data_IF_821031355435
#
_entry.id   IF_821031355435
#
_cell.length_a   1.000
_cell.length_b   1.000
_cell.length_c   1.000
_cell.angle_alpha   90.00
_cell.angle_beta   90.00
_cell.angle_gamma   90.00
#
_symmetry.space_group_name_H-M   'P 1'
#
loop_
_entity.id
_entity.type
_entity.pdbx_description
1 polymer ?
#
# COMPACT_ATOMS: atom_id res chain seq x y z
N UNK A 1 42.11 45.30 -10.17
CA UNK A 1 41.04 44.76 -10.26
C UNK A 1 39.73 45.40 -10.73
N UNK A 2 39.30 46.43 -11.15
CA UNK A 2 37.99 47.23 -10.99
C UNK A 2 37.08 47.52 -10.05
N UNK A 3 36.70 48.66 -9.68
CA UNK A 3 35.29 48.00 -8.83
C UNK A 3 34.38 47.08 -9.20
N UNK A 4 33.74 47.73 -10.65
CA UNK A 4 32.91 47.43 -11.38
C UNK A 4 33.06 45.36 -11.17
N UNK A 5 34.24 44.79 -11.18
CA UNK A 5 34.83 43.60 -11.96
C UNK A 5 34.65 42.69 -10.55
N UNK A 6 34.70 43.78 -9.24
CA UNK A 6 34.29 42.80 -8.15
C UNK A 6 32.85 43.03 -7.75
N UNK A 7 32.15 44.32 -7.90
CA UNK A 7 30.81 43.95 -7.65
C UNK A 7 30.16 42.84 -8.35
N UNK A 8 30.62 42.72 -9.90
CA UNK A 8 29.94 41.69 -10.63
C UNK A 8 30.00 40.52 -10.32
N UNK A 9 31.39 40.07 -9.40
CA UNK A 9 32.08 38.78 -8.81
C UNK A 9 31.37 38.31 -7.86
N UNK A 10 31.08 39.43 -6.86
CA UNK A 10 30.24 39.48 -5.58
C UNK A 10 29.13 38.68 -6.01
N UNK A 11 28.26 39.82 -6.70
CA UNK A 11 27.06 39.06 -6.92
C UNK A 11 26.37 38.26 -7.96
N UNK A 12 27.66 37.55 -8.18
CA UNK A 12 27.42 35.93 -9.35
C UNK A 12 27.52 34.94 -7.71
N UNK A 13 28.65 35.11 -7.24
CA UNK A 13 28.83 34.19 -5.35
C UNK A 13 27.20 34.13 -5.19
N UNK A 14 26.79 35.52 -4.64
CA UNK A 14 25.58 35.83 -4.16
C UNK A 14 24.21 34.58 -4.72
N UNK A 15 24.35 34.81 -6.39
CA UNK A 15 23.22 34.29 -6.89
C UNK A 15 23.49 32.94 -6.72
N UNK A 16 25.03 32.28 -6.85
CA UNK A 16 24.85 30.54 -6.59
C UNK A 16 24.45 30.37 -5.10
N UNK A 17 24.49 31.08 -4.11
CA UNK A 17 24.24 30.45 -2.70
C UNK A 17 22.81 30.62 -2.43
N UNK A 18 22.07 31.52 -3.62
CA UNK A 18 20.61 31.62 -3.77
C UNK A 18 20.01 30.46 -4.45
N UNK A 19 21.20 30.10 -5.55
CA UNK A 19 20.83 28.78 -6.19
C UNK A 19 20.72 27.21 -5.67
N UNK A 20 22.06 27.82 -4.34
CA UNK A 20 22.16 25.81 -3.97
C UNK A 20 21.36 26.14 -2.97
N UNK A 21 21.18 26.98 -1.73
CA UNK A 21 19.92 27.39 -0.96
C UNK A 21 18.50 26.60 -1.23
N UNK A 22 17.89 27.35 -2.43
CA UNK A 22 16.97 26.56 -3.49
C UNK A 22 16.63 25.79 -3.82
N UNK A 23 17.90 24.50 -4.29
CA UNK A 23 17.86 23.82 -4.40
C UNK A 23 17.77 23.07 -3.22
N UNK A 24 18.62 23.09 -1.96
CA UNK A 24 18.62 22.42 -1.33
C UNK A 24 17.30 22.10 -0.44
N UNK A 25 16.48 23.61 -0.60
CA UNK A 25 14.84 23.66 0.01
C UNK A 25 13.83 22.93 -0.88
N UNK A 26 14.23 22.48 -2.26
CA UNK A 26 13.56 22.06 -2.74
C UNK A 26 13.28 20.43 -2.52
N UNK A 27 14.59 20.25 -2.32
CA UNK A 27 14.84 18.34 -1.93
C UNK A 27 14.25 18.14 -0.38
N UNK A 28 14.33 19.37 0.16
CA UNK A 28 13.89 19.48 1.82
C UNK A 28 12.00 19.04 1.65
N UNK A 29 11.81 19.73 0.68
CA UNK A 29 10.46 19.70 0.60
C UNK A 29 9.64 18.87 -0.07
N UNK A 30 10.64 18.31 -0.97
CA UNK A 30 10.38 17.09 -1.39
C UNK A 30 10.46 15.41 -0.70
N UNK A 31 11.23 15.37 0.29
CA UNK A 31 11.13 14.48 1.71
C UNK A 31 10.48 14.50 2.21
N UNK A 32 9.85 15.69 3.00
CA UNK A 32 8.41 16.04 3.67
C UNK A 32 7.16 15.60 2.90
N UNK A 33 7.27 15.92 2.00
CA UNK A 33 5.86 15.39 1.10
C UNK A 33 5.76 13.87 1.26
N UNK A 34 7.15 13.52 0.86
CA UNK A 34 6.88 12.02 0.77
C UNK A 34 6.43 11.38 1.83
N UNK A 35 6.95 11.82 3.22
CA UNK A 35 6.98 11.44 4.62
C UNK A 35 5.57 11.76 4.85
N UNK A 36 4.55 12.95 4.25
CA UNK A 36 3.19 13.08 4.88
C UNK A 36 2.47 12.30 3.89
N UNK A 37 3.17 11.94 3.13
CA UNK A 37 2.35 10.62 1.96
C UNK A 37 2.02 9.27 2.72
N UNK A 38 3.28 8.95 3.42
CA UNK A 38 3.49 7.63 3.69
C UNK A 38 2.80 7.70 5.37
N UNK A 39 2.69 8.94 6.08
CA UNK A 39 1.84 8.76 7.25
C UNK A 39 0.19 9.04 7.14
N UNK A 40 0.13 9.52 5.66
CA UNK A 40 -1.57 9.38 5.65
C UNK A 40 -1.80 7.52 5.32
N UNK A 41 -0.79 7.49 4.11
CA UNK A 41 -1.49 5.87 3.78
C UNK A 41 -1.26 5.02 4.98
N UNK A 42 -0.42 5.40 6.22
CA UNK A 42 -0.52 4.73 7.48
C UNK A 42 -1.78 4.82 8.50
N UNK A 43 -1.96 6.09 8.61
CA UNK A 43 -3.63 6.72 8.50
C UNK A 43 -4.35 5.96 8.41
N UNK A 44 -4.86 5.51 7.01
CA UNK A 44 -5.97 5.22 6.25
C UNK A 44 -6.09 3.53 6.50
N UNK A 45 -4.85 2.78 6.49
CA UNK A 45 -4.78 1.79 6.91
C UNK A 45 -5.27 1.24 8.38
N UNK A 46 -4.43 2.20 9.38
CA UNK A 46 -5.08 1.85 10.56
C UNK A 46 -7.12 2.26 10.75
N UNK A 47 -6.74 2.86 10.35
CA UNK A 47 -8.54 3.07 9.95
C UNK A 47 -9.43 2.16 9.64
N UNK A 48 -8.78 1.81 8.24
CA UNK A 48 -9.74 0.51 7.81
C UNK A 48 -9.49 -1.03 8.34
N UNK A 49 -8.11 -0.87 9.35
CA UNK A 49 -8.24 -2.02 10.12
C UNK A 49 -9.29 -1.89 11.72
N UNK A 50 -9.04 -0.72 11.85
CA UNK A 50 -9.94 -0.62 13.12
C UNK A 50 -11.61 -0.48 12.72
N UNK A 51 -11.75 -0.18 11.60
CA UNK A 51 -13.30 0.24 11.31
C UNK A 51 -13.99 -2.14 10.76
N UNK A 52 -12.43 -2.31 10.45
CA UNK A 52 -12.97 -4.06 9.86
C UNK A 52 -13.20 -4.56 10.69
N UNK A 53 -12.10 -4.67 11.47
CA UNK A 53 -11.58 -5.76 13.09
C UNK A 53 -12.59 -4.87 14.03
N UNK A 54 -12.49 -4.31 14.74
CA UNK A 54 -13.16 -4.28 15.88
C UNK A 54 -14.51 -4.73 16.59
N UNK A 55 -15.28 -5.07 15.59
CA UNK A 55 -16.56 -5.89 15.79
C UNK A 55 -16.28 -7.36 15.65
N UNK A 56 -14.90 -7.82 16.30
CA UNK A 56 -14.69 -8.96 16.27
C UNK A 56 -14.96 -10.11 15.47
N UNK A 57 -15.39 -9.54 14.43
CA UNK A 57 -15.65 -10.97 13.07
C UNK A 57 -14.83 -11.04 12.68
N UNK A 58 -14.36 -12.38 12.16
CA UNK A 58 -13.24 -12.97 11.78
C UNK A 58 -13.40 -12.36 9.90
N UNK A 59 -12.33 -11.78 9.66
CA UNK A 59 -11.83 -11.41 8.16
C UNK A 59 -10.60 -12.43 7.69
N UNK A 60 -10.84 -13.02 6.44
CA UNK A 60 -10.35 -13.87 5.37
C UNK A 60 -9.43 -12.83 4.11
N UNK A 61 -8.34 -12.58 4.36
CA UNK A 61 -7.50 -11.77 3.79
C UNK A 61 -7.00 -12.58 2.64
N UNK A 62 -7.57 -12.17 1.29
CA UNK A 62 -7.25 -13.45 0.11
C UNK A 62 -5.83 -13.01 -0.90
N UNK A 63 -4.91 -13.28 -1.10
CA UNK A 63 -3.93 -12.63 -2.15
C UNK A 63 -4.40 -13.17 -3.26
N UNK A 64 -4.79 -12.36 -4.51
CA UNK A 64 -5.99 -12.69 -5.39
C UNK A 64 -5.08 -13.78 -6.13
N UNK A 65 -3.81 -13.06 -6.71
CA UNK A 65 -3.25 -13.10 -7.80
C UNK A 65 -2.72 -14.50 -7.47
N UNK A 66 -2.30 -14.86 -6.52
CA UNK A 66 -1.21 -15.74 -6.21
C UNK A 66 -2.02 -17.45 -5.97
N UNK A 67 -3.51 -16.91 -6.22
CA UNK A 67 -4.90 -17.78 -5.51
C UNK A 67 -4.61 -18.68 -7.28
N UNK A 68 -4.73 -17.27 -8.24
CA UNK A 68 -4.94 -17.71 -9.89
C UNK A 68 -3.72 -17.75 -10.63
N UNK A 69 -2.81 -17.51 -10.41
CA UNK A 69 -1.35 -17.30 -10.87
C UNK A 69 -1.25 -18.89 -11.47
N UNK A 70 -1.12 -18.53 -12.69
CA UNK A 70 -0.65 -19.90 -13.75
C UNK A 70 -1.97 -20.48 -14.58
N UNK A 71 -3.35 -19.94 -14.28
CA UNK A 71 -4.24 -20.13 -15.39
C UNK A 71 -4.49 -19.21 -16.36
N UNK A 72 -4.49 -20.30 -17.66
CA UNK A 72 -5.06 -19.65 -18.69
C UNK A 72 -6.33 -18.95 -19.15
N UNK A 73 -7.04 -18.98 -18.17
CA UNK A 73 -8.13 -18.35 -18.02
C UNK A 73 -8.29 -17.70 -16.94
N UNK A 74 -7.83 -16.34 -17.03
CA UNK A 74 -7.41 -15.41 -15.76
C UNK A 74 -8.80 -14.65 -15.34
N UNK A 75 -9.96 -14.90 -16.31
CA UNK A 75 -11.32 -13.78 -16.04
C UNK A 75 -11.89 -14.72 -15.12
N UNK A 76 -11.96 -16.06 -16.06
CA UNK A 76 -12.60 -17.03 -15.32
C UNK A 76 -12.48 -17.87 -13.73
N UNK A 77 -11.07 -18.00 -13.60
CA UNK A 77 -10.83 -17.95 -12.41
C UNK A 77 -10.70 -16.64 -11.52
N UNK A 78 -10.80 -15.86 -11.36
CA UNK A 78 -11.11 -14.34 -10.67
C UNK A 78 -12.45 -14.57 -10.37
N UNK A 79 -13.51 -14.81 -11.41
CA UNK A 79 -14.88 -15.19 -11.06
C UNK A 79 -15.43 -16.66 -10.20
N UNK A 80 -14.68 -17.76 -10.38
CA UNK A 80 -14.68 -19.07 -9.96
C UNK A 80 -13.97 -18.43 -8.35
N UNK A 81 -12.88 -17.63 -7.63
CA UNK A 81 -12.30 -17.47 -7.00
C UNK A 81 -13.63 -16.54 -6.01
N UNK A 82 -14.07 -15.51 -6.77
CA UNK A 82 -15.09 -14.70 -6.15
C UNK A 82 -16.11 -15.32 -5.12
N UNK A 83 -16.55 -16.36 -6.53
CA UNK A 83 -17.72 -17.79 -5.97
C UNK A 83 -17.40 -18.73 -4.90
N UNK A 84 -16.37 -18.75 -4.59
CA UNK A 84 -15.32 -20.04 -3.86
C UNK A 84 -15.43 -18.84 -2.11
N UNK A 85 -15.17 -17.08 -2.36
CA UNK A 85 -14.95 -16.53 -1.04
C UNK A 85 -16.69 -16.23 -0.58
N UNK A 86 -17.62 -16.07 -1.59
CA UNK A 86 -19.19 -16.50 -1.26
C UNK A 86 -19.39 -17.64 -0.82
N UNK A 87 -19.31 -18.42 -1.38
CA UNK A 87 -19.61 -20.08 -0.88
C UNK A 87 -19.07 -20.08 0.54
N UNK A 88 -18.03 -19.51 0.85
CA UNK A 88 -17.39 -19.91 2.25
C UNK A 88 -18.62 -19.53 3.53
N UNK A 89 -18.96 -18.63 3.51
CA UNK A 89 -20.23 -17.48 3.98
C UNK A 89 -19.37 -16.69 5.01
N UNK A 90 -17.84 -16.55 5.16
CA UNK A 90 -16.91 -15.87 5.74
C UNK A 90 -16.70 -14.21 5.36
N UNK A 91 -16.38 -13.37 6.01
CA UNK A 91 -15.74 -12.25 5.58
C UNK A 91 -15.05 -12.53 4.81
N UNK A 92 -14.87 -12.02 3.29
CA UNK A 92 -13.92 -12.12 2.59
C UNK A 92 -13.20 -10.77 2.10
N UNK A 93 -11.77 -11.12 1.85
CA UNK A 93 -11.33 -9.70 0.98
C UNK A 93 -10.27 -10.28 0.81
N UNK A 94 -10.71 -9.95 -1.10
CA UNK A 94 -10.06 -10.61 -1.73
C UNK A 94 -8.99 -9.25 -2.74
N UNK A 95 -7.40 -9.04 -2.51
CA UNK A 95 -6.91 -7.96 -2.62
C UNK A 95 -6.22 -8.12 -4.21
N UNK A 96 -6.01 -7.56 -4.91
CA UNK A 96 -5.55 -8.14 -6.70
C UNK A 96 -4.32 -6.44 -6.71
N UNK A 97 -3.86 -7.15 -7.42
CA UNK A 97 -2.73 -6.40 -8.32
C UNK A 97 -3.57 -5.26 -9.48
N UNK A 98 -3.50 -3.93 -9.57
CA UNK A 98 -4.46 -3.29 -10.92
C UNK A 98 -3.73 -1.71 -11.02
N UNK A 99 -3.63 -1.72 -12.47
CA UNK A 99 -3.78 0.16 -13.02
C UNK A 99 -4.24 1.03 -12.00
N UNK A 100 -6.13 0.43 -12.03
CA UNK A 100 -6.54 1.59 -11.31
C UNK A 100 -6.90 1.37 -9.55
N UNK A 101 -6.82 2.23 -8.94
CA UNK A 101 -7.45 1.72 -7.42
C UNK A 101 -8.98 1.38 -7.40
N UNK A 102 -9.48 0.47 -7.41
CA UNK A 102 -11.07 -0.24 -7.19
C UNK A 102 -11.43 -1.06 -5.69
N UNK A 103 -12.85 -0.79 -5.24
CA UNK A 103 -13.26 -1.28 -4.33
C UNK A 103 -14.46 -1.62 -4.98
N UNK A 104 -14.59 -3.04 -4.48
CA UNK A 104 -16.15 -3.37 -4.86
C UNK A 104 -16.17 -4.29 -3.94
N UNK A 105 -17.51 -4.29 -3.27
CA UNK A 105 -18.49 -4.95 -2.25
C UNK A 105 -19.56 -5.71 -2.97
N UNK A 106 -19.38 -7.14 -2.92
CA UNK A 106 -20.58 -8.15 -3.50
C UNK A 106 -21.26 -9.09 -1.82
N UNK A 107 -21.46 -8.72 -1.35
CA UNK A 107 -22.47 -10.01 0.10
C UNK A 107 -21.09 -9.70 0.90
N UNK A 108 -20.68 -10.50 1.36
CA UNK A 108 -19.49 -11.25 2.26
C UNK A 108 -18.51 -10.98 1.80
N UNK A 109 -18.17 -9.92 0.35
CA UNK A 109 -17.12 -10.41 -0.14
C UNK A 109 -16.76 -8.74 -0.37
N UNK A 110 -15.48 -8.49 0.02
CA UNK A 110 -14.38 -7.28 -0.42
C UNK A 110 -13.33 -7.69 -1.81
N UNK A 111 -13.80 -6.71 -3.06
CA UNK A 111 -12.89 -7.11 -3.71
C UNK A 111 -12.39 -5.83 -4.24
N UNK A 112 -10.64 -5.76 -3.99
CA UNK A 112 -9.68 -4.30 -4.15
C UNK A 112 -8.75 -4.66 -4.97
N UNK A 113 -8.38 -3.62 -5.36
CA UNK A 113 -7.39 -3.49 -6.48
C UNK A 113 -6.23 -2.59 -5.92
N UNK A 114 -4.96 -2.60 -5.94
CA UNK A 114 -4.25 -1.13 -5.06
C UNK A 114 -3.86 -0.61 -6.04
N UNK A 115 -3.95 -0.49 -6.99
CA UNK A 115 -4.02 0.71 -8.41
C UNK A 115 -2.31 0.61 -8.34
N UNK A 116 -1.97 1.65 -9.25
CA UNK A 116 -0.78 2.33 -9.86
C UNK A 116 0.30 1.04 -10.70
N UNK A 117 1.01 1.30 -11.11
CA UNK A 117 2.65 0.61 -11.48
C UNK A 117 3.28 -0.10 -10.52
N UNK A 118 3.33 -1.14 -11.24
CA UNK A 118 4.67 -1.94 -10.03
C UNK A 118 4.11 -3.61 -9.55
N UNK A 119 5.14 -4.67 -9.79
CA UNK A 119 4.81 -5.65 -9.17
C UNK A 119 4.43 -5.56 -7.37
N UNK A 120 3.64 -6.59 -6.68
CA UNK A 120 3.97 -7.12 -5.54
C UNK A 120 2.84 -6.01 -4.55
N UNK A 121 2.41 -5.45 -4.83
CA UNK A 121 1.87 -4.34 -4.73
C UNK A 121 0.79 -4.94 -3.39
N UNK A 122 -0.14 -5.79 -3.94
CA UNK A 122 -1.10 -6.54 -3.08
C UNK A 122 -0.39 -7.16 -1.69
N UNK A 123 0.98 -7.85 -1.64
CA UNK A 123 1.40 -8.26 -1.19
C UNK A 123 1.97 -6.89 0.07
N UNK A 124 2.54 -6.16 -0.88
CA UNK A 124 2.73 -5.01 0.29
C UNK A 124 1.90 -4.40 0.95
N UNK A 125 0.31 -3.97 0.19
CA UNK A 125 -0.53 -3.58 0.61
C UNK A 125 -1.23 -4.49 2.02
N UNK A 126 -1.11 -6.08 2.06
CA UNK A 126 -1.59 -7.18 2.97
C UNK A 126 -1.06 -6.82 4.39
N UNK A 127 0.52 -6.73 4.11
CA UNK A 127 1.53 -7.06 5.04
C UNK A 127 1.64 -5.99 5.90
N UNK A 128 1.38 -4.70 5.18
CA UNK A 128 1.06 -3.34 5.64
C UNK A 128 -0.26 -3.70 6.42
N UNK A 129 -1.35 -4.00 6.13
CA UNK A 129 -2.32 -3.91 6.75
C UNK A 129 -2.44 -5.05 8.08
N UNK A 130 -2.02 -6.24 7.90
CA UNK A 130 -1.77 -7.13 8.84
C UNK A 130 -1.08 -6.53 10.10
N UNK A 131 -0.11 -6.20 9.36
CA UNK A 131 1.41 -5.27 10.38
C UNK A 131 0.35 -4.35 11.50
N UNK A 132 -0.64 -3.27 10.89
CA UNK A 132 -1.60 -2.33 11.42
C UNK A 132 -2.67 -3.08 12.40
N UNK A 133 -3.02 -4.20 12.24
CA UNK A 133 -3.69 -4.66 12.88
C UNK A 133 -3.40 -5.44 14.11
N UNK A 134 -2.12 -6.17 13.95
CA UNK A 134 -1.22 -6.32 14.65
C UNK A 134 -0.87 -5.62 15.74
N UNK A 135 -0.45 -4.25 15.52
CA UNK A 135 -0.22 -2.85 15.92
C UNK A 135 -1.31 -2.57 17.24
N UNK A 136 -2.68 -2.78 16.35
CA UNK A 136 -4.15 -2.42 17.36
C UNK A 136 -4.16 -3.41 18.09
N UNK A 137 -3.27 -4.55 18.45
CA UNK A 137 -4.05 -5.66 18.42
C UNK A 137 -5.26 -6.27 18.52
N UNK A 138 -5.72 -6.07 17.14
CA UNK A 138 -7.07 -6.71 16.20
C UNK A 138 -6.38 -7.55 15.31
N UNK A 139 -5.61 -8.60 15.29
CA UNK A 139 -4.74 -9.26 14.27
C UNK A 139 -5.65 -10.68 14.71
N UNK A 140 -6.11 -10.76 16.20
CA UNK A 140 -6.62 -12.87 16.53
C UNK A 140 -7.89 -13.04 15.63
N UNK A 141 -9.16 -11.53 15.02
CA UNK A 141 -9.58 -12.12 14.02
C UNK A 141 -9.47 -12.11 12.89
N UNK A 142 -7.63 -11.41 12.40
CA UNK A 142 -7.48 -12.02 10.85
C UNK A 142 -6.66 -13.04 10.58
N UNK A 143 -6.70 -13.77 9.44
CA UNK A 143 -6.10 -14.77 8.77
C UNK A 143 -5.71 -14.22 7.50
N UNK A 144 -4.72 -14.59 6.75
CA UNK A 144 -4.47 -14.65 5.13
C UNK A 144 -4.48 -15.70 4.46
N UNK A 145 -4.93 -15.98 3.27
CA UNK A 145 -5.07 -16.57 2.48
C UNK A 145 -4.16 -17.14 1.42
N UNK A 146 -2.99 -17.37 1.07
CA UNK A 146 -1.82 -17.10 -0.11
C UNK A 146 -1.34 -18.94 -0.78
N UNK A 147 -0.61 -19.06 -1.94
CA UNK A 147 -0.24 -20.03 -2.26
C UNK A 147 1.10 -20.12 -2.16
N UNK A 148 1.24 -18.29 -2.23
CA UNK A 148 3.14 -18.25 -1.78
C UNK A 148 3.72 -18.10 -0.42
N UNK A 149 4.84 -19.29 -0.33
CA UNK A 149 5.37 -19.74 0.96
C UNK A 149 5.89 -18.47 1.91
N UNK A 150 6.44 -17.71 1.09
CA UNK A 150 7.21 -17.03 1.83
C UNK A 150 6.50 -15.99 1.76
N UNK A 151 5.79 -15.88 1.35
CA UNK A 151 4.74 -14.22 1.87
C UNK A 151 3.83 -14.52 2.57
N UNK A 152 3.06 -16.04 2.88
CA UNK A 152 3.06 -16.74 4.17
C UNK A 152 3.88 -16.79 5.44
N UNK A 153 4.77 -16.87 5.30
CA UNK A 153 5.91 -16.80 6.11
C UNK A 153 6.19 -15.56 7.05
N UNK A 154 6.15 -14.52 6.01
CA UNK A 154 6.30 -12.88 6.24
C UNK A 154 4.98 -12.75 7.15
N UNK A 155 3.67 -12.29 6.36
CA UNK A 155 2.29 -12.34 7.04
C UNK A 155 2.59 -12.72 8.64
N UNK A 156 2.16 -14.57 8.77
CA UNK A 156 2.61 -15.17 9.88
C UNK A 156 2.95 -14.41 11.23
N UNK A 157 4.69 -13.85 10.62
CA UNK A 157 5.67 -13.02 11.96
C UNK A 157 3.87 -11.69 12.77
N UNK A 158 3.14 -11.65 12.15
CA UNK A 158 2.38 -10.62 12.87
C UNK A 158 0.62 -10.97 13.48
N UNK A 159 0.66 -12.42 12.93
CA UNK A 159 -0.43 -13.00 12.99
C UNK A 159 -0.47 -13.90 14.51
#
# INVERSE_FOLDING_TARGET
>A
MNTQDFIRSSQLTHVRELQTALTKAAAENAALRDELDSLKAHFDLALLAAMDLKGGEPLEIWDGWNLILGSPKEAKDRADLVAQAKASGKRVWIVLDGHDENVTLDGNVRISYTGGQGEHRADKFIIDFVRMAAYLGLAANLSVRTNDKDFRKAVERFL
#
